data_IF_008245491945
#
_entry.id   IF_008245491945
#
_cell.length_a   1.000
_cell.length_b   1.000
_cell.length_c   1.000
_cell.angle_alpha   90.00
_cell.angle_beta   90.00
_cell.angle_gamma   90.00
#
_symmetry.space_group_name_H-M   'P 1'
#
loop_
_entity.id
_entity.type
_entity.pdbx_description
1 polymer ?
#
# COMPACT_ATOMS: atom_id res chain seq x y z
N UNK A 1 24.38 -18.29 -4.27
CA UNK A 1 23.33 -19.42 -3.76
C UNK A 1 22.16 -18.37 -3.26
N UNK A 2 20.99 -19.16 -3.37
CA UNK A 2 19.82 -18.69 -2.87
C UNK A 2 19.97 -18.47 -1.45
N UNK A 3 19.01 -17.31 -0.87
CA UNK A 3 19.11 -17.55 0.71
C UNK A 3 17.17 -18.71 1.31
N UNK A 4 16.71 -18.51 0.12
CA UNK A 4 15.84 -19.48 0.24
C UNK A 4 14.81 -18.68 -0.67
N UNK A 5 13.34 -19.32 -0.83
CA UNK A 5 12.28 -19.60 -1.44
C UNK A 5 11.16 -18.32 -0.85
N UNK A 6 10.51 -17.22 -0.90
CA UNK A 6 9.51 -16.34 -0.11
C UNK A 6 8.58 -16.86 -0.90
N UNK A 7 7.21 -17.56 -1.14
CA UNK A 7 5.81 -16.79 -1.50
C UNK A 7 4.96 -15.76 -1.34
N UNK A 8 4.75 -14.23 -2.10
CA UNK A 8 4.63 -13.63 -2.25
C UNK A 8 2.49 -13.84 -2.38
N UNK A 9 1.55 -14.00 -1.20
CA UNK A 9 0.12 -13.97 -2.16
C UNK A 9 -0.61 -12.75 -1.91
N UNK A 10 -0.59 -12.10 -3.01
CA UNK A 10 -1.25 -10.90 -3.72
C UNK A 10 -2.60 -10.89 -3.85
N UNK A 11 -3.64 -10.20 -3.68
CA UNK A 11 -5.02 -10.03 -4.11
C UNK A 11 -5.07 -8.96 -5.45
N UNK A 12 -4.02 -8.58 -5.73
CA UNK A 12 -3.72 -8.00 -6.86
C UNK A 12 -1.99 -7.71 -7.57
N UNK A 13 -1.42 -7.78 -8.58
CA UNK A 13 -0.49 -8.00 -8.96
C UNK A 13 -0.27 -7.44 -10.49
N UNK A 14 0.82 -6.17 -11.31
CA UNK A 14 0.43 -5.95 -12.52
C UNK A 14 0.30 -7.05 -13.50
N UNK A 15 -0.53 -6.83 -14.22
CA UNK A 15 -1.42 -5.79 -15.21
C UNK A 15 -2.45 -4.71 -14.01
N UNK A 16 -2.89 -5.28 -12.66
CA UNK A 16 -4.19 -4.95 -11.90
C UNK A 16 -2.74 -3.79 -11.27
N UNK A 17 -4.33 -2.80 -11.40
CA UNK A 17 -3.36 -1.08 -10.84
C UNK A 17 -3.76 -0.77 -9.31
N UNK A 18 -3.11 -0.59 -8.68
CA UNK A 18 -3.17 -0.37 -6.88
C UNK A 18 -2.08 -0.07 -6.41
N UNK A 19 -2.50 0.71 -5.21
CA UNK A 19 -1.00 0.52 -4.51
C UNK A 19 -0.78 -0.78 -3.69
N UNK A 20 -1.59 -1.68 -3.66
CA UNK A 20 -1.10 -3.20 -3.21
C UNK A 20 -0.13 -3.99 -4.64
N UNK A 21 -1.22 -3.75 -5.37
CA UNK A 21 -0.28 -4.08 -6.92
C UNK A 21 1.02 -4.04 -6.99
N UNK A 22 1.66 -2.12 -6.89
CA UNK A 22 2.73 -1.85 -6.70
C UNK A 22 3.63 -1.80 -5.84
N UNK A 23 2.81 -2.16 -4.72
CA UNK A 23 3.56 -2.38 -3.34
C UNK A 23 4.37 -4.02 -3.55
N UNK A 24 3.67 -5.09 -3.89
CA UNK A 24 4.12 -6.23 -4.23
C UNK A 24 4.79 -6.07 -5.10
N UNK A 25 4.59 -5.55 -6.30
CA UNK A 25 5.70 -6.11 -7.30
C UNK A 25 6.74 -5.00 -7.00
N UNK A 26 6.86 -3.90 -6.35
CA UNK A 26 8.07 -3.45 -5.59
C UNK A 26 9.25 -4.79 -4.56
N UNK A 27 8.17 -4.95 -3.78
CA UNK A 27 8.50 -5.92 -2.59
C UNK A 27 9.46 -7.52 -3.40
N UNK A 28 8.82 -7.81 -4.51
CA UNK A 28 9.20 -8.65 -5.18
C UNK A 28 10.30 -8.27 -5.77
N UNK A 29 10.45 -7.06 -6.58
CA UNK A 29 11.65 -6.97 -7.61
C UNK A 29 12.97 -6.74 -6.67
N UNK A 30 12.76 -6.14 -5.56
CA UNK A 30 13.77 -5.63 -4.34
C UNK A 30 14.12 -7.18 -3.59
N UNK A 31 13.70 -7.88 -3.27
CA UNK A 31 13.70 -8.95 -2.41
C UNK A 31 14.73 -9.82 -3.29
N UNK A 32 14.54 -10.20 -4.61
CA UNK A 32 15.17 -10.42 -5.78
C UNK A 32 16.35 -10.27 -5.62
N UNK A 33 16.71 -8.97 -6.06
CA UNK A 33 17.72 -8.28 -6.22
C UNK A 33 18.92 -8.67 -4.88
N UNK A 34 17.98 -8.54 -3.63
CA UNK A 34 18.93 -8.95 -2.70
C UNK A 34 19.16 -10.36 -2.50
N UNK A 35 18.63 -11.73 -3.42
CA UNK A 35 19.45 -12.81 -3.45
C UNK A 35 18.54 -13.73 -2.94
N UNK A 36 17.09 -12.94 -3.03
CA UNK A 36 15.48 -14.40 -2.26
C UNK A 36 15.44 -14.83 -3.66
N UNK A 37 14.77 -15.68 -3.53
CA UNK A 37 14.38 -16.79 -5.05
C UNK A 37 12.90 -16.44 -4.88
N UNK A 38 12.14 -15.58 -5.08
CA UNK A 38 10.50 -14.81 -4.89
C UNK A 38 9.22 -15.24 -6.08
N UNK A 39 8.62 -15.71 -5.31
CA UNK A 39 7.17 -16.69 -6.68
C UNK A 39 6.58 -15.42 -6.14
N UNK A 40 5.44 -15.00 -6.78
CA UNK A 40 3.88 -14.22 -6.64
C UNK A 40 2.80 -15.41 -6.85
N UNK A 41 1.64 -15.49 -6.34
CA UNK A 41 0.74 -15.94 -6.57
C UNK A 41 -0.07 -14.89 -6.22
N UNK A 42 -0.95 -14.64 -7.26
CA UNK A 42 -2.19 -13.76 -7.36
C UNK A 42 -3.15 -14.01 -8.35
N UNK A 43 -4.87 -13.73 -8.26
CA UNK A 43 -5.44 -13.79 -9.24
C UNK A 43 -5.32 -13.59 -10.46
N UNK A 44 -5.72 -14.09 -11.35
CA UNK A 44 -5.86 -13.69 -12.80
C UNK A 44 -6.65 -12.30 -12.82
N UNK A 45 -6.08 -11.36 -13.89
CA UNK A 45 -6.84 -10.45 -14.03
C UNK A 45 -7.87 -10.19 -15.31
N UNK A 46 -7.58 -11.15 -16.04
CA UNK A 46 -7.96 -11.06 -17.69
C UNK A 46 -7.41 -9.56 -18.00
N UNK A 47 -6.48 -8.84 -17.78
CA UNK A 47 -6.35 -7.88 -18.59
C UNK A 47 -4.36 -8.57 -18.96
N UNK A 48 -4.72 -7.92 -20.37
CA UNK A 48 -3.19 -7.98 -21.13
C UNK A 48 -1.92 -7.52 -20.28
N UNK A 49 -1.26 -8.25 -20.55
CA UNK A 49 0.44 -7.92 -19.74
C UNK A 49 0.31 -6.14 -19.76
N UNK A 50 1.30 -6.10 -19.02
CA UNK A 50 1.70 -4.78 -19.07
C UNK A 50 3.19 -4.84 -19.56
N UNK A 51 3.34 -4.07 -20.77
CA UNK A 51 4.44 -4.32 -20.93
C UNK A 51 5.61 -3.61 -20.91
N UNK A 52 5.06 -2.23 -20.17
CA UNK A 52 5.85 -1.41 -19.32
C UNK A 52 6.82 -1.63 -17.70
N UNK A 53 5.78 -2.84 -17.55
CA UNK A 53 6.40 -3.82 -16.12
C UNK A 53 6.40 -4.96 -16.27
N UNK A 54 7.77 -5.50 -17.27
CA UNK A 54 7.96 -6.80 -17.12
C UNK A 54 7.42 -7.59 -15.17
N UNK A 55 6.71 -8.94 -15.54
CA UNK A 55 7.45 -9.66 -14.21
C UNK A 55 8.57 -9.56 -13.36
N UNK A 56 9.02 -9.29 -12.45
CA UNK A 56 10.08 -9.27 -12.01
C UNK A 56 10.76 -10.55 -11.05
N UNK A 57 9.94 -11.72 -11.28
CA UNK A 57 10.07 -12.98 -10.93
C UNK A 57 9.26 -13.72 -11.47
N UNK A 58 8.93 -14.86 -10.44
CA UNK A 58 7.92 -16.36 -11.17
C UNK A 58 6.74 -15.74 -10.72
N UNK A 59 5.52 -15.62 -11.66
CA UNK A 59 3.97 -15.68 -10.90
C UNK A 59 2.92 -16.39 -11.49
N UNK A 60 2.39 -16.71 -10.80
CA UNK A 60 1.66 -17.89 -10.96
C UNK A 60 -0.15 -16.88 -10.84
N UNK A 61 -0.69 -16.48 -11.50
CA UNK A 61 -1.87 -16.46 -12.05
C UNK A 61 -3.10 -17.64 -11.84
N UNK A 62 -3.72 -17.37 -10.92
CA UNK A 62 -4.89 -18.32 -10.88
C UNK A 62 -6.35 -18.03 -10.96
N UNK A 63 -6.86 -18.54 -12.06
CA UNK A 63 -8.30 -18.06 -12.33
C UNK A 63 -9.37 -18.49 -11.08
N UNK A 64 -10.34 -18.23 -11.01
CA UNK A 64 -11.26 -18.36 -9.89
C UNK A 64 -12.20 -19.26 -10.43
N UNK A 65 -12.57 -20.71 -10.92
CA UNK A 65 -13.25 -21.85 -11.33
C UNK A 65 -13.80 -22.16 -10.30
N UNK A 66 -13.61 -22.77 -9.92
CA UNK A 66 -14.19 -23.15 -8.37
C UNK A 66 -13.35 -23.40 -6.73
N UNK A 67 -14.45 -23.33 -5.78
CA UNK A 67 -13.32 -23.59 -4.52
C UNK A 67 -12.52 -24.91 -4.22
N UNK A 68 -12.86 -26.06 -5.23
CA UNK A 68 -12.38 -27.34 -5.13
C UNK A 68 -11.15 -27.09 -6.17
N UNK A 69 -10.92 -26.84 -7.51
CA UNK A 69 -10.40 -26.45 -8.22
C UNK A 69 -9.21 -25.79 -7.99
N UNK A 70 -9.75 -24.05 -6.96
CA UNK A 70 -8.69 -23.59 -6.88
C UNK A 70 -7.64 -23.77 -5.79
N UNK A 71 -8.01 -24.65 -5.02
CA UNK A 71 -7.32 -25.38 -3.81
C UNK A 71 -6.68 -26.20 -4.37
N UNK A 72 -6.97 -26.93 -4.99
CA UNK A 72 -5.89 -28.00 -5.66
C UNK A 72 -4.77 -27.39 -6.41
N UNK A 73 -5.17 -26.46 -7.04
CA UNK A 73 -3.93 -25.40 -8.18
C UNK A 73 -2.90 -25.11 -6.75
N UNK A 74 -3.64 -24.48 -5.70
CA UNK A 74 -2.74 -24.06 -4.18
C UNK A 74 -2.18 -24.67 -3.93
N UNK A 75 -2.26 -26.01 -3.57
CA UNK A 75 -1.61 -27.00 -2.91
C UNK A 75 -0.37 -27.58 -3.92
N UNK A 76 -0.43 -28.05 -5.37
CA UNK A 76 0.36 -28.23 -6.15
C UNK A 76 1.52 -26.88 -6.32
N UNK A 77 1.07 -25.74 -6.38
CA UNK A 77 1.57 -24.11 -6.26
C UNK A 77 2.85 -24.45 -5.19
N UNK A 78 2.02 -24.85 -3.61
CA UNK A 78 2.98 -24.86 -2.97
C UNK A 78 4.02 -26.15 -2.86
N UNK A 79 2.80 -27.34 -3.18
CA UNK A 79 4.28 -28.62 -3.59
C UNK A 79 5.45 -28.58 -4.44
N UNK A 80 5.52 -27.54 -5.64
CA UNK A 80 6.35 -27.22 -6.47
C UNK A 80 7.44 -26.15 -6.08
N UNK A 81 7.16 -24.88 -5.31
CA UNK A 81 7.37 -24.09 -4.94
C UNK A 81 8.20 -24.44 -4.04
N UNK A 82 7.95 -25.02 -2.64
CA UNK A 82 8.96 -25.14 -1.93
C UNK A 82 8.85 -23.86 -0.50
N UNK A 83 7.92 -22.85 -0.58
CA UNK A 83 8.84 -22.22 0.21
C UNK A 83 9.09 -22.16 1.53
N UNK A 84 10.49 -21.38 1.60
CA UNK A 84 10.71 -21.36 3.19
C UNK A 84 9.45 -20.11 4.11
N UNK A 85 9.12 -19.43 3.40
CA UNK A 85 8.28 -18.13 3.87
C UNK A 85 7.02 -17.82 3.06
N UNK A 86 5.91 -17.32 3.86
CA UNK A 86 4.96 -17.06 2.85
C UNK A 86 4.84 -15.50 3.53
N UNK A 87 4.35 -14.63 2.55
CA UNK A 87 4.05 -13.66 2.86
C UNK A 87 2.45 -13.29 2.28
N UNK A 88 1.60 -13.09 3.25
CA UNK A 88 -0.15 -12.27 2.87
C UNK A 88 0.30 -11.01 2.85
N UNK A 89 -0.31 -10.38 1.39
CA UNK A 89 -0.06 -8.75 1.52
C UNK A 89 -1.62 -8.13 1.42
N UNK A 90 -2.37 -9.07 2.17
CA UNK A 90 -3.79 -8.30 2.60
C UNK A 90 -4.36 -9.02 3.78
N UNK A 91 -5.48 -8.16 4.78
CA UNK A 91 -6.25 -9.24 5.74
C UNK A 91 -7.19 -10.22 5.32
N UNK A 92 -7.11 -9.91 4.01
CA UNK A 92 -9.03 -10.23 3.07
C UNK A 92 -8.61 -10.91 1.83
N UNK A 93 -7.60 -11.83 2.11
CA UNK A 93 -6.68 -12.28 0.21
C UNK A 93 -7.83 -13.73 0.59
N UNK A 94 -8.05 -13.86 -0.65
CA UNK A 94 -8.96 -14.91 -1.25
C UNK A 94 -8.18 -16.34 -0.76
N UNK A 95 -8.85 -17.53 -0.47
CA UNK A 95 -8.34 -18.81 0.41
C UNK A 95 -7.00 -18.35 1.67
N UNK A 96 -6.79 -17.41 2.07
CA UNK A 96 -5.72 -17.33 2.91
C UNK A 96 -5.70 -18.60 4.13
N UNK A 97 -7.33 -18.35 4.70
CA UNK A 97 -7.41 -19.04 5.94
C UNK A 97 -6.75 -20.49 5.54
N UNK A 98 -6.94 -20.98 4.28
CA UNK A 98 -6.79 -22.52 3.74
C UNK A 98 -5.34 -22.48 3.39
N UNK A 99 -4.71 -21.70 3.08
CA UNK A 99 -3.37 -21.21 2.67
C UNK A 99 -2.69 -21.53 4.02
N UNK A 100 -3.49 -21.25 5.41
CA UNK A 100 -2.82 -21.00 6.40
C UNK A 100 -2.80 -22.13 7.10
N UNK A 101 -4.00 -23.16 7.22
CA UNK A 101 -3.71 -24.13 7.57
C UNK A 101 -2.46 -24.90 6.74
N UNK A 102 -2.40 -24.93 5.53
CA UNK A 102 -1.51 -25.96 4.92
C UNK A 102 -0.19 -25.26 5.47
N UNK A 103 0.23 -23.99 5.37
CA UNK A 103 1.30 -23.89 5.84
C UNK A 103 1.86 -24.13 6.90
N UNK A 104 0.81 -24.03 8.15
CA UNK A 104 0.86 -24.73 9.66
C UNK A 104 1.87 -26.10 9.52
N UNK A 105 0.51 -27.29 8.81
CA UNK A 105 0.82 -28.29 8.45
C UNK A 105 2.49 -28.97 8.25
N UNK A 106 2.80 -28.02 7.43
CA UNK A 106 3.86 -28.02 6.90
C UNK A 106 5.01 -26.81 7.36
N UNK A 107 4.99 -26.66 8.80
CA UNK A 107 5.79 -26.28 9.27
C UNK A 107 6.59 -24.59 9.00
N UNK A 108 5.71 -24.11 8.05
CA UNK A 108 6.31 -22.71 6.85
C UNK A 108 5.83 -21.28 7.51
N UNK A 109 6.81 -20.78 8.09
CA UNK A 109 6.57 -19.83 8.76
C UNK A 109 5.83 -18.43 7.71
N UNK A 110 4.64 -17.45 8.63
CA UNK A 110 4.16 -16.81 7.56
C UNK A 110 3.82 -15.54 8.36
N UNK A 111 3.75 -14.66 7.07
CA UNK A 111 3.40 -13.20 7.16
C UNK A 111 2.52 -12.48 6.92
N UNK A 112 1.70 -11.63 7.78
CA UNK A 112 0.65 -10.71 7.30
C UNK A 112 1.33 -9.51 6.52
N UNK A 113 1.29 -8.94 5.54
CA UNK A 113 1.64 -7.41 5.20
C UNK A 113 0.60 -6.74 5.57
N UNK A 114 0.10 -6.34 6.17
CA UNK A 114 -1.10 -4.82 6.13
C UNK A 114 -1.05 -4.04 5.35
N UNK A 115 -1.91 -3.45 4.52
CA UNK A 115 -1.74 -2.30 3.59
C UNK A 115 -3.48 -1.90 3.96
N UNK A 116 -3.64 -2.41 5.57
CA UNK A 116 -5.12 -1.29 6.25
C UNK A 116 -5.95 -2.73 6.47
N UNK A 117 -6.60 -3.10 7.29
CA UNK A 117 -7.33 -4.14 7.79
C UNK A 117 -9.34 -3.82 7.74
N UNK A 118 -8.94 -2.21 8.03
CA UNK A 118 -9.62 -0.98 8.66
C UNK A 118 -10.51 -0.61 7.59
N UNK A 119 -10.59 -0.83 5.88
CA UNK A 119 -11.51 0.27 5.29
C UNK A 119 -12.98 -0.07 5.75
N UNK A 120 -13.44 -0.81 6.65
CA UNK A 120 -14.49 -1.77 6.66
C UNK A 120 -15.40 -0.36 8.27
N UNK A 121 -14.38 -0.55 8.72
CA UNK A 121 -14.93 -0.27 10.06
C UNK A 121 -14.96 1.76 10.12
N UNK A 122 -14.37 2.30 9.14
CA UNK A 122 -14.69 3.76 9.07
C UNK A 122 -15.83 4.17 7.84
N UNK A 123 -16.24 2.93 7.31
CA UNK A 123 -17.06 3.41 6.42
C UNK A 123 -18.77 3.41 6.83
N UNK A 124 -19.07 2.86 8.43
CA UNK A 124 -19.83 2.80 9.47
C UNK A 124 -19.93 4.66 9.79
N UNK A 125 -18.93 5.15 10.45
CA UNK A 125 -19.28 6.06 10.83
C UNK A 125 -18.91 7.60 10.22
N UNK A 126 -18.70 7.01 8.68
CA UNK A 126 -18.46 8.09 7.69
C UNK A 126 -19.56 8.14 6.79
N UNK A 127 -20.63 8.32 6.50
CA UNK A 127 -21.56 8.74 5.55
C UNK A 127 -21.30 8.25 3.95
N UNK A 128 -20.74 6.74 3.82
CA UNK A 128 -20.40 6.92 2.31
C UNK A 128 -21.19 6.01 1.61
N UNK A 129 -22.06 5.10 2.46
CA UNK A 129 -22.90 3.97 1.91
C UNK A 129 -24.01 4.71 2.68
N UNK A 130 -25.29 4.00 2.65
CA UNK A 130 -27.00 4.42 2.97
C UNK A 130 -27.05 3.51 4.39
N UNK A 131 -26.84 4.22 5.43
CA UNK A 131 -26.70 3.67 7.07
C UNK A 131 -27.08 2.21 6.98
N UNK A 132 -28.06 1.75 6.63
CA UNK A 132 -28.45 0.00 6.51
C UNK A 132 -27.01 -0.24 5.83
N UNK A 133 -26.69 0.01 4.78
CA UNK A 133 -25.52 -1.00 4.31
C UNK A 133 -23.87 -0.76 5.02
N UNK A 134 -23.52 0.09 5.94
CA UNK A 134 -22.50 -0.04 6.54
C UNK A 134 -22.80 -0.75 7.82
N UNK A 135 -24.34 -1.07 8.27
CA UNK A 135 -24.64 -2.01 9.80
C UNK A 135 -24.22 -2.93 9.28
N UNK A 136 -24.69 -3.76 8.26
CA UNK A 136 -24.96 -4.85 7.71
C UNK A 136 -23.47 -5.34 7.71
N UNK A 137 -22.41 -4.51 7.08
CA UNK A 137 -21.23 -4.99 6.56
C UNK A 137 -20.26 -4.78 8.35
N UNK A 138 -20.78 -3.58 8.56
CA UNK A 138 -19.96 -4.02 9.94
C UNK A 138 -20.19 -5.26 11.25
N UNK A 139 -21.61 -5.27 11.10
CA UNK A 139 -22.33 -7.02 11.69
C UNK A 139 -21.28 -7.85 11.05
N UNK A 140 -21.27 -8.04 10.04
CA UNK A 140 -20.47 -9.28 9.40
C UNK A 140 -19.16 -9.20 9.42
N UNK A 141 -18.20 -8.25 9.05
CA UNK A 141 -16.75 -8.02 8.58
C UNK A 141 -16.20 -7.86 10.45
N UNK A 142 -17.06 -7.46 11.09
CA UNK A 142 -16.05 -7.25 12.74
C UNK A 142 -15.90 -8.87 13.22
N UNK A 143 -16.86 -9.96 13.16
CA UNK A 143 -17.20 -10.71 13.41
C UNK A 143 -15.48 -11.76 13.11
N UNK A 144 -15.60 -11.52 11.76
CA UNK A 144 -14.79 -12.30 11.12
C UNK A 144 -13.38 -11.54 11.31
N UNK A 145 -12.98 -10.32 11.01
CA UNK A 145 -12.05 -9.90 11.78
C UNK A 145 -11.33 -10.25 12.87
N UNK A 146 -12.30 -9.96 14.06
CA UNK A 146 -11.89 -10.90 15.42
C UNK A 146 -12.09 -12.14 15.21
N UNK A 147 -12.71 -13.22 14.37
CA UNK A 147 -12.36 -14.48 14.75
C UNK A 147 -10.84 -14.64 13.92
N UNK A 148 -10.46 -14.04 12.89
CA UNK A 148 -9.68 -14.34 12.08
C UNK A 148 -8.27 -13.91 12.61
N UNK A 149 -8.07 -12.89 13.45
CA UNK A 149 -7.12 -12.22 14.49
C UNK A 149 -7.14 -13.20 15.51
N UNK A 150 -7.91 -13.91 16.28
CA UNK A 150 -7.56 -14.96 17.40
C UNK A 150 -6.93 -16.44 16.80
N UNK A 151 -7.87 -16.31 15.54
CA UNK A 151 -7.18 -17.47 14.88
C UNK A 151 -5.37 -17.35 14.57
N UNK A 152 -4.67 -16.42 14.77
CA UNK A 152 -3.87 -16.29 13.92
C UNK A 152 -2.38 -16.03 14.92
N UNK A 153 -3.02 -16.04 16.40
CA UNK A 153 -2.26 -15.95 17.08
C UNK A 153 -1.42 -17.18 17.42
N UNK A 154 -0.22 -17.32 16.96
CA UNK A 154 1.08 -18.13 17.71
C UNK A 154 1.62 -18.52 16.51
N UNK A 155 1.13 -18.32 15.11
CA UNK A 155 1.90 -18.94 13.64
C UNK A 155 2.12 -18.03 12.71
N UNK A 156 1.78 -16.87 12.65
CA UNK A 156 1.51 -15.61 11.85
C UNK A 156 2.06 -14.99 12.20
N UNK A 157 3.13 -13.98 12.14
CA UNK A 157 3.81 -12.59 11.97
C UNK A 157 3.27 -11.71 11.28
N UNK A 158 2.94 -10.46 11.74
CA UNK A 158 1.89 -9.05 12.13
C UNK A 158 2.65 -8.39 10.85
N UNK A 159 2.87 -7.94 10.12
CA UNK A 159 3.71 -6.55 10.11
C UNK A 159 2.85 -5.42 9.37
N UNK A 160 2.90 -4.01 10.19
CA UNK A 160 1.97 -2.89 10.24
C UNK A 160 2.76 -1.52 9.65
N UNK A 161 2.58 -0.95 8.69
CA UNK A 161 2.96 0.02 7.77
C UNK A 161 3.63 1.06 8.73
N UNK A 162 2.53 1.19 9.90
CA UNK A 162 3.29 2.67 10.68
C UNK A 162 2.73 2.40 12.01
N UNK A 163 3.32 2.90 13.22
CA UNK A 163 3.25 2.67 14.59
C UNK A 163 2.47 3.63 14.96
N UNK A 164 1.58 4.35 14.22
CA UNK A 164 0.44 5.66 14.63
C UNK A 164 -0.56 4.63 15.43
N UNK A 165 -1.21 4.52 16.33
CA UNK A 165 -2.33 4.01 17.13
C UNK A 165 -3.33 4.69 17.59
N UNK A 166 -4.56 5.04 16.67
CA UNK A 166 -6.03 5.43 17.39
C UNK A 166 -7.22 4.05 16.61
N UNK A 167 -8.31 4.15 17.23
CA UNK A 167 -9.05 3.45 16.79
C UNK A 167 -9.81 3.91 15.09
N UNK A 168 -9.05 5.24 14.87
CA UNK A 168 -9.85 6.31 13.73
C UNK A 168 -8.16 6.06 12.77
N UNK A 169 -7.12 5.69 13.42
CA UNK A 169 -5.75 6.22 12.38
C UNK A 169 -4.95 4.83 13.15
N UNK A 170 -4.65 3.98 12.00
CA UNK A 170 -3.91 2.60 12.04
C UNK A 170 -3.80 1.83 12.94
N UNK A 171 -5.09 1.45 12.20
CA UNK A 171 -6.35 0.45 13.17
C UNK A 171 -5.43 -1.11 13.38
N UNK A 172 -4.39 -1.48 12.81
CA UNK A 172 -3.88 -3.00 12.84
C UNK A 172 -2.50 -2.94 13.94
N UNK A 173 -2.08 -1.45 13.58
CA UNK A 173 -0.86 -1.60 15.01
C UNK A 173 -1.70 -1.21 16.51
N UNK A 174 -2.61 -0.11 16.41
CA UNK A 174 -3.55 -0.04 17.55
C UNK A 174 -4.13 -1.53 18.09
N UNK A 175 -4.78 -2.20 17.04
CA UNK A 175 -5.62 -3.45 17.23
C UNK A 175 -4.12 -4.61 18.14
N UNK A 176 -3.41 -4.37 17.39
CA UNK A 176 -2.00 -5.55 17.84
C UNK A 176 -1.64 -5.37 19.03
N UNK A 177 -1.40 -4.01 19.16
CA UNK A 177 -1.00 -3.36 20.37
C UNK A 177 -2.40 -3.73 21.45
N UNK A 178 -3.54 -3.33 21.23
CA UNK A 178 -4.25 -3.31 22.28
C UNK A 178 -4.94 -4.53 22.95
N UNK A 179 -4.09 -5.85 22.02
CA UNK A 179 -4.70 -7.28 21.86
C UNK A 179 -3.46 -7.93 22.42
N UNK A 180 -2.28 -7.09 22.73
CA UNK A 180 -1.39 -7.58 23.21
C UNK A 180 -0.45 -8.81 22.45
N UNK A 181 -0.82 -8.30 21.01
CA UNK A 181 -0.22 -9.73 19.80
C UNK A 181 0.94 -10.31 19.75
N UNK A 182 1.91 -11.14 20.10
CA UNK A 182 3.14 -11.31 20.80
C UNK A 182 4.12 -10.84 19.53
N UNK A 183 3.59 -11.55 18.19
CA UNK A 183 4.13 -11.58 17.16
C UNK A 183 3.94 -10.38 16.08
N UNK A 184 4.45 -8.95 15.92
CA UNK A 184 3.86 -8.09 15.00
C UNK A 184 5.21 -7.06 15.14
N UNK A 185 5.53 -6.26 13.93
CA UNK A 185 6.59 -5.42 13.83
C UNK A 185 6.17 -4.59 12.49
N UNK A 186 6.76 -3.16 12.78
CA UNK A 186 6.40 -2.38 11.87
C UNK A 186 7.59 -2.09 10.91
N UNK A 187 7.01 -2.39 9.84
CA UNK A 187 7.88 -1.91 8.69
C UNK A 187 7.33 -1.72 7.25
N UNK A 188 7.37 -0.05 7.33
CA UNK A 188 6.89 0.61 5.94
C UNK A 188 6.80 0.45 4.71
N UNK A 189 6.08 0.89 3.78
CA UNK A 189 6.57 0.98 2.67
C UNK A 189 7.49 1.59 2.24
N UNK A 190 7.63 1.02 0.91
CA UNK A 190 9.04 1.75 0.41
C UNK A 190 9.25 1.81 -0.85
N UNK A 191 9.66 3.03 -1.79
CA UNK A 191 9.93 3.29 -3.00
C UNK A 191 10.81 3.09 -3.83
N UNK A 192 11.44 2.55 -4.60
CA UNK A 192 12.55 3.47 -5.19
C UNK A 192 12.41 4.52 -5.47
N UNK A 193 13.78 5.80 -5.29
CA UNK A 193 12.97 7.29 -5.65
C UNK A 193 13.39 7.08 -7.30
N UNK A 194 12.39 8.27 -7.44
CA UNK A 194 12.07 8.64 -8.65
C UNK A 194 13.22 9.45 -9.37
N UNK A 195 13.37 8.90 -10.67
CA UNK A 195 14.50 9.27 -11.06
C UNK A 195 14.08 10.46 -12.35
N UNK A 196 14.88 11.44 -12.39
CA UNK A 196 14.62 12.17 -13.68
C UNK A 196 14.55 11.32 -15.23
N UNK A 197 14.11 11.80 -16.19
CA UNK A 197 14.37 11.43 -17.35
C UNK A 197 14.33 12.25 -18.26
N UNK A 198 14.18 12.07 -19.52
CA UNK A 198 14.25 13.06 -20.42
C UNK A 198 13.40 13.67 -21.33
N UNK A 199 11.81 12.95 -20.67
CA UNK A 199 11.21 13.35 -21.14
C UNK A 199 10.52 14.44 -20.00
N UNK A 200 9.85 15.50 -20.47
CA UNK A 200 9.55 16.32 -19.56
C UNK A 200 7.56 16.26 -20.11
N UNK A 201 7.32 16.34 -18.37
CA UNK A 201 5.86 16.45 -18.65
C UNK A 201 4.99 17.74 -18.82
N UNK A 202 5.80 18.56 -18.31
CA UNK A 202 5.95 20.36 -18.38
C UNK A 202 5.81 20.83 -19.96
N UNK A 203 6.62 20.74 -20.54
CA UNK A 203 6.93 21.10 -21.78
C UNK A 203 5.76 20.00 -22.67
N UNK A 204 5.55 18.57 -22.48
CA UNK A 204 4.41 18.41 -23.39
C UNK A 204 3.27 18.49 -23.35
N UNK A 205 3.34 19.12 -22.40
CA UNK A 205 1.43 19.29 -22.10
C UNK A 205 1.25 21.25 -21.80
N UNK A 206 2.11 21.76 -21.64
CA UNK A 206 2.44 23.04 -21.90
C UNK A 206 2.01 23.98 -20.85
N UNK A 207 2.86 23.55 -19.58
CA UNK A 207 2.73 23.78 -18.13
C UNK A 207 4.09 24.10 -17.44
N UNK A 208 5.16 25.23 -18.69
CA UNK A 208 6.81 25.31 -17.96
C UNK A 208 5.97 26.70 -16.63
N UNK A 209 5.71 27.22 -17.20
CA UNK A 209 5.46 28.73 -16.56
C UNK A 209 4.37 28.57 -15.36
N UNK A 210 3.85 27.60 -15.22
CA UNK A 210 2.76 27.25 -14.16
C UNK A 210 3.06 27.15 -12.66
N UNK A 211 2.50 27.47 -11.67
CA UNK A 211 2.89 26.60 -10.32
C UNK A 211 1.81 25.48 -10.53
N UNK A 212 2.86 23.99 -10.75
CA UNK A 212 1.86 23.04 -10.66
C UNK A 212 2.08 22.50 -9.11
N UNK A 213 0.42 22.25 -9.09
CA UNK A 213 0.36 20.89 -8.03
C UNK A 213 -0.51 19.84 -8.93
N UNK A 214 0.11 18.49 -8.27
CA UNK A 214 -0.47 17.23 -8.74
C UNK A 214 -0.77 16.30 -7.56
N UNK A 215 -2.05 15.72 -8.37
CA UNK A 215 -2.77 14.50 -7.58
C UNK A 215 -2.43 13.20 -8.15
N UNK A 216 -1.79 12.02 -8.26
CA UNK A 216 -1.71 11.03 -8.36
C UNK A 216 -2.32 9.72 -7.90
N UNK A 217 -3.14 9.81 -8.29
CA UNK A 217 -4.64 8.60 -7.76
C UNK A 217 -5.86 8.73 -8.33
N UNK A 218 -6.47 7.60 -8.32
CA UNK A 218 -6.89 6.50 -8.63
C UNK A 218 -8.42 7.85 -8.22
N UNK A 219 -9.53 7.81 -9.40
CA UNK A 219 -10.53 8.49 -9.10
C UNK A 219 -11.83 7.49 -8.11
N UNK A 220 -11.79 8.00 -7.33
CA UNK A 220 -12.83 7.42 -5.85
C UNK A 220 -13.09 8.66 -4.97
N UNK A 221 -14.38 8.05 -4.46
CA UNK A 221 -15.10 8.72 -3.34
C UNK A 221 -14.05 8.84 -1.70
N UNK A 222 -13.28 7.52 -1.95
CA UNK A 222 -12.50 7.87 -0.73
C UNK A 222 -10.71 8.77 -1.28
N UNK A 223 -10.70 9.17 -2.05
CA UNK A 223 -9.64 9.63 -2.22
C UNK A 223 -9.84 11.41 -2.48
N UNK A 224 -11.30 11.72 -2.42
CA UNK A 224 -12.25 12.65 -2.14
C UNK A 224 -11.54 13.72 -3.02
N UNK A 225 -11.31 13.96 -4.26
CA UNK A 225 -10.77 14.75 -5.47
C UNK A 225 -11.89 15.56 -5.64
N UNK A 226 -13.06 15.78 -5.95
CA UNK A 226 -14.05 16.39 -6.14
C UNK A 226 -14.57 17.30 -5.21
N UNK A 227 -14.43 16.82 -3.48
CA UNK A 227 -14.76 18.04 -2.28
C UNK A 227 -13.26 18.72 -2.36
N UNK A 228 -12.16 18.58 -2.81
CA UNK A 228 -10.86 18.96 -3.31
C UNK A 228 -11.44 20.50 -4.25
N UNK A 229 -11.82 20.35 -5.10
CA UNK A 229 -12.32 20.81 -6.38
C UNK A 229 -12.77 22.17 -5.67
N UNK A 230 -14.36 21.51 -5.04
CA UNK A 230 -15.14 22.08 -4.58
C UNK A 230 -14.14 23.40 -3.67
N UNK A 231 -14.13 23.20 -2.96
CA UNK A 231 -12.81 23.74 -1.90
C UNK A 231 -12.02 25.00 -2.16
N UNK A 232 -11.49 25.00 -3.26
CA UNK A 232 -10.33 25.41 -4.11
C UNK A 232 -11.11 26.14 -4.91
N UNK A 233 -12.12 25.63 -5.32
CA UNK A 233 -13.55 26.77 -6.13
C UNK A 233 -13.75 28.02 -4.97
N UNK A 234 -14.29 27.37 -3.84
CA UNK A 234 -14.44 28.31 -2.83
C UNK A 234 -13.31 29.30 -1.97
N UNK A 235 -12.30 29.03 -2.25
CA UNK A 235 -11.22 29.28 -1.79
C UNK A 235 -10.86 30.67 -2.33
N UNK A 236 -11.22 30.97 -3.84
CA UNK A 236 -10.62 31.83 -4.64
C UNK A 236 -9.15 31.91 -5.00
N UNK A 237 -8.22 31.05 -4.44
CA UNK A 237 -7.31 31.54 -4.73
C UNK A 237 -7.14 30.65 -6.24
N UNK A 238 -5.63 31.88 -6.95
CA UNK A 238 -5.47 32.06 -8.77
C UNK A 238 -4.03 31.88 -8.57
N UNK A 239 -3.69 31.29 -9.67
CA UNK A 239 -1.89 30.97 -9.92
C UNK A 239 -1.50 30.06 -9.84
N UNK A 240 -2.26 28.89 -9.50
CA UNK A 240 -1.96 27.86 -9.72
C UNK A 240 -2.43 26.56 -9.94
N UNK A 241 -2.09 25.62 -10.91
CA UNK A 241 -2.88 24.60 -11.92
C UNK A 241 -2.44 23.40 -10.98
N UNK A 242 -3.69 23.12 -10.94
CA UNK A 242 -4.09 21.74 -10.33
C UNK A 242 -4.42 20.44 -11.45
N UNK A 243 -3.34 19.40 -11.29
CA UNK A 243 -3.56 18.20 -12.31
C UNK A 243 -3.58 16.77 -11.30
N UNK A 244 -4.99 16.52 -11.93
CA UNK A 244 -5.65 15.08 -11.36
C UNK A 244 -4.93 14.17 -12.07
N UNK A 245 -3.73 13.21 -12.07
CA UNK A 245 -3.09 11.92 -12.78
C UNK A 245 -4.13 10.71 -12.40
N UNK A 246 -5.04 10.39 -13.19
CA UNK A 246 -5.85 9.21 -12.73
C UNK A 246 -5.58 7.86 -13.81
N UNK A 247 -5.27 7.06 -12.97
CA UNK A 247 -5.60 5.73 -13.93
C UNK A 247 -6.49 5.47 -15.06
N UNK A 248 -7.76 5.25 -14.41
CA UNK A 248 -8.86 4.99 -15.27
C UNK A 248 -9.84 6.30 -15.33
N UNK A 249 -10.05 6.21 -16.50
CA UNK A 249 -11.90 7.37 -16.16
C UNK A 249 -12.42 6.15 -15.82
N UNK A 250 -13.76 6.84 -15.08
CA UNK A 250 -14.75 6.32 -14.04
C UNK A 250 -16.07 7.26 -14.15
N UNK A 251 -17.57 6.64 -13.21
CA UNK A 251 -18.39 7.71 -12.77
C UNK A 251 -17.86 8.86 -11.91
N UNK A 252 -16.67 8.88 -10.89
CA UNK A 252 -16.41 9.50 -9.94
C UNK A 252 -15.55 10.59 -10.99
N UNK A 253 -14.48 10.39 -11.62
CA UNK A 253 -13.93 11.00 -12.62
C UNK A 253 -14.73 11.98 -13.48
N UNK A 254 -15.86 11.53 -13.97
CA UNK A 254 -16.93 12.57 -14.67
C UNK A 254 -17.47 13.17 -13.58
N UNK A 255 -17.44 12.74 -12.66
CA UNK A 255 -17.91 14.05 -11.49
C UNK A 255 -17.02 15.19 -10.51
N UNK A 256 -15.77 14.79 -11.21
CA UNK A 256 -14.79 15.74 -10.40
C UNK A 256 -15.07 16.67 -12.01
N UNK A 257 -14.53 16.09 -13.24
CA UNK A 257 -14.82 17.30 -14.37
C UNK A 257 -16.25 18.19 -14.30
N UNK A 258 -17.21 17.48 -13.52
CA UNK A 258 -18.47 18.02 -13.79
C UNK A 258 -18.09 19.68 -11.98
N UNK A 259 -17.48 18.93 -11.65
CA UNK A 259 -17.32 19.79 -9.67
C UNK A 259 -16.64 20.96 -10.67
N UNK A 260 -15.72 20.45 -11.53
CA UNK A 260 -14.25 21.57 -11.96
C UNK A 260 -14.81 22.93 -12.99
N UNK A 261 -15.94 22.25 -13.84
CA UNK A 261 -16.88 23.34 -14.52
C UNK A 261 -16.53 23.94 -15.51
N UNK A 262 -15.57 23.51 -16.26
CA UNK A 262 -14.54 24.02 -17.10
C UNK A 262 -13.39 25.18 -16.76
N UNK A 263 -13.26 25.13 -15.31
CA UNK A 263 -12.13 25.92 -14.81
C UNK A 263 -11.01 25.66 -15.30
N UNK A 264 -9.93 26.60 -15.88
CA UNK A 264 -8.69 25.77 -16.21
C UNK A 264 -8.09 25.83 -15.24
N UNK A 265 -8.05 26.25 -14.31
CA UNK A 265 -7.38 25.54 -12.80
C UNK A 265 -7.18 24.08 -12.96
N UNK A 266 -8.03 23.85 -13.62
CA UNK A 266 -7.74 22.14 -13.02
C UNK A 266 -7.42 21.18 -15.02
N UNK A 267 -7.20 20.38 -14.95
CA UNK A 267 -7.01 19.79 -15.72
C UNK A 267 -6.52 18.01 -15.28
N UNK A 268 -7.62 17.52 -16.19
CA UNK A 268 -7.19 16.06 -15.91
C UNK A 268 -6.68 15.02 -16.69
N UNK A 269 -5.96 14.16 -16.65
CA UNK A 269 -4.84 13.74 -17.51
C UNK A 269 -5.97 11.83 -16.98
N UNK A 270 -5.64 11.00 -17.75
CA UNK A 270 -6.10 9.78 -18.01
C UNK A 270 -5.57 8.67 -18.56
N UNK A 271 -5.31 7.29 -17.61
CA UNK A 271 -4.47 6.23 -18.22
C UNK A 271 -2.87 6.26 -19.09
N UNK A 272 -2.22 7.58 -18.16
CA UNK A 272 -1.25 8.07 -18.54
C UNK A 272 -0.18 6.99 -18.19
N UNK A 273 1.05 6.55 -19.00
CA UNK A 273 2.05 5.63 -18.99
C UNK A 273 2.77 6.42 -17.80
N UNK A 274 3.30 5.39 -16.70
CA UNK A 274 3.75 5.59 -15.59
C UNK A 274 5.36 6.14 -15.30
N UNK A 275 5.75 6.40 -16.92
CA UNK A 275 7.24 7.51 -16.70
C UNK A 275 6.52 8.75 -17.20
N UNK A 276 5.80 8.93 -17.62
CA UNK A 276 4.83 10.15 -17.53
C UNK A 276 3.81 10.77 -16.03
N UNK A 277 3.36 9.54 -15.31
CA UNK A 277 3.44 10.54 -13.84
C UNK A 277 4.23 10.29 -12.92
N UNK A 278 5.27 9.63 -13.43
CA UNK A 278 6.71 10.03 -12.50
C UNK A 278 7.10 11.28 -12.77
N UNK A 279 7.03 12.00 -14.14
CA UNK A 279 8.01 13.02 -14.61
C UNK A 279 6.90 13.97 -14.00
N UNK A 280 5.54 14.03 -13.88
CA UNK A 280 4.69 14.72 -13.82
C UNK A 280 4.92 14.99 -11.89
N UNK A 281 5.29 14.07 -11.19
CA UNK A 281 5.44 14.39 -10.13
C UNK A 281 6.37 15.09 -9.97
N UNK A 282 7.65 14.59 -10.42
CA UNK A 282 8.87 15.16 -10.03
C UNK A 282 9.05 16.57 -10.60
N UNK A 283 8.38 17.20 -11.53
CA UNK A 283 8.08 18.54 -12.02
C UNK A 283 7.19 19.10 -11.50
N UNK A 284 6.23 18.63 -10.63
CA UNK A 284 5.55 19.35 -9.58
C UNK A 284 5.82 20.28 -8.36
N UNK A 285 5.54 21.48 -8.30
CA UNK A 285 5.48 22.36 -7.08
C UNK A 285 5.12 21.83 -5.76
N UNK A 286 4.06 20.97 -5.99
CA UNK A 286 3.55 20.02 -4.34
C UNK A 286 2.98 19.27 -5.40
N UNK A 287 3.06 17.92 -4.24
CA UNK A 287 2.06 17.04 -4.28
C UNK A 287 0.41 16.78 -3.86
N UNK A 288 -0.51 17.36 -4.18
CA UNK A 288 -1.63 17.23 -2.72
C UNK A 288 -2.43 15.81 -3.03
N UNK A 289 -2.70 15.43 -1.71
CA UNK A 289 -3.78 14.49 -1.52
C UNK A 289 -5.23 14.95 -0.72
N UNK A 290 -6.51 14.91 -1.25
CA UNK A 290 -7.49 15.01 -0.14
C UNK A 290 -8.69 13.54 0.87
N UNK A 291 -7.71 12.87 0.86
CA UNK A 291 -8.80 11.48 1.07
C UNK A 291 -9.30 11.41 2.02
N UNK A 292 -10.23 11.11 2.01
CA UNK A 292 -11.12 10.95 3.54
C UNK A 292 -10.04 9.67 4.43
N UNK A 293 -9.72 8.45 3.45
CA UNK A 293 -8.97 7.45 4.50
C UNK A 293 -7.63 7.26 3.71
N UNK A 294 -6.76 7.05 4.31
CA UNK A 294 -5.37 6.54 3.81
C UNK A 294 -4.68 5.33 4.94
N UNK A 295 -3.71 4.33 4.84
CA UNK A 295 -2.99 4.05 5.95
C UNK A 295 -1.60 4.36 5.67
N UNK A 296 -0.67 4.41 4.37
CA UNK A 296 0.58 4.84 4.18
C UNK A 296 0.41 5.00 2.47
N UNK A 297 0.35 6.40 2.02
CA UNK A 297 -0.03 6.90 0.30
C UNK A 297 1.59 6.42 0.32
N UNK A 298 1.90 5.77 -1.33
CA UNK A 298 2.66 5.51 -1.67
C UNK A 298 2.76 7.01 -2.53
N UNK A 299 2.08 7.46 -3.33
CA UNK A 299 2.40 9.05 -3.72
C UNK A 299 2.80 9.92 -2.86
N UNK A 300 2.71 10.07 -1.25
CA UNK A 300 3.72 10.96 -0.86
C UNK A 300 5.10 10.36 -0.75
N UNK A 301 5.37 9.25 -0.34
CA UNK A 301 6.37 8.65 -0.34
C UNK A 301 7.18 8.99 -1.62
N UNK A 302 6.76 8.68 -2.83
CA UNK A 302 7.31 8.68 -3.67
C UNK A 302 7.69 10.54 -4.37
N UNK A 303 6.65 10.99 -3.82
CA UNK A 303 6.95 12.84 -3.95
C UNK A 303 8.16 13.14 -3.04
N UNK A 304 8.27 12.79 -1.50
CA UNK A 304 9.13 12.80 -1.03
C UNK A 304 10.76 12.26 -1.52
N UNK A 305 11.01 11.28 -2.14
CA UNK A 305 12.12 10.92 -2.63
C UNK A 305 12.99 11.37 -3.49
N UNK A 306 11.71 12.48 -4.48
CA UNK A 306 12.07 13.14 -5.20
C UNK A 306 12.61 14.78 -4.38
N UNK A 307 11.87 15.20 -3.62
CA UNK A 307 12.37 16.49 -2.76
C UNK A 307 11.06 17.44 -3.05
N UNK A 308 9.88 16.60 -3.49
CA UNK A 308 8.68 17.47 -4.15
C UNK A 308 7.70 18.05 -2.69
N UNK A 309 7.35 18.63 -2.43
CA UNK A 309 7.15 18.61 -0.89
C UNK A 309 5.52 18.54 -1.20
N UNK A 310 4.56 18.37 -0.38
CA UNK A 310 2.98 17.65 -0.27
C UNK A 310 1.77 18.20 0.72
N UNK A 311 0.84 18.47 0.22
CA UNK A 311 -0.45 18.54 1.30
C UNK A 311 -1.24 17.38 1.08
N UNK A 312 -1.63 17.15 2.56
CA UNK A 312 -2.41 15.90 2.64
C UNK A 312 -3.41 16.10 4.12
N UNK A 313 -4.37 15.49 3.74
CA UNK A 313 -5.19 15.62 5.47
C UNK A 313 -4.67 14.80 6.74
N UNK A 314 -4.70 14.77 7.66
CA UNK A 314 -4.78 13.76 8.33
C UNK A 314 -5.23 13.19 8.32
N UNK A 315 -5.04 12.03 7.96
CA UNK A 315 -5.94 10.63 8.09
C UNK A 315 -5.07 9.29 7.61
N UNK A 316 -4.76 8.06 8.50
CA UNK A 316 -4.05 6.90 8.53
C UNK A 316 -2.48 7.47 9.21
N UNK A 317 -1.44 7.15 8.61
CA UNK A 317 0.10 7.71 9.15
C UNK A 317 0.61 9.12 8.54
N UNK A 318 -0.33 9.57 7.73
CA UNK A 318 0.24 11.18 7.29
C UNK A 318 0.44 11.98 7.94
N UNK A 319 0.13 11.84 9.49
CA UNK A 319 0.52 13.02 10.45
C UNK A 319 2.23 12.80 10.71
N UNK A 320 2.63 11.37 10.82
CA UNK A 320 4.06 11.25 11.25
C UNK A 320 4.89 11.42 9.79
N UNK A 321 4.79 11.67 8.50
CA UNK A 321 5.75 12.47 7.98
C UNK A 321 5.73 13.94 7.89
N UNK A 322 7.23 13.59 7.18
CA UNK A 322 7.71 15.16 7.19
C UNK A 322 7.72 15.52 5.54
N UNK A 323 8.00 17.42 5.41
CA UNK A 323 7.85 17.68 4.05
C UNK A 323 6.68 18.03 3.76
N UNK A 324 5.64 17.99 4.46
CA UNK A 324 4.65 18.38 3.68
C UNK A 324 3.64 19.25 4.66
N UNK A 325 2.27 19.71 4.41
CA UNK A 325 1.74 20.40 5.30
C UNK A 325 0.27 19.27 5.25
N UNK A 326 -0.22 18.85 6.96
CA UNK A 326 -0.78 18.43 7.00
C UNK A 326 -2.43 19.44 7.22
N UNK A 327 -3.34 18.83 6.79
CA UNK A 327 -4.67 19.58 7.11
C UNK A 327 -5.04 18.71 8.35
N UNK A 328 -5.24 19.67 9.24
CA UNK A 328 -6.26 19.47 10.60
C UNK A 328 -7.85 18.76 9.90
N UNK A 329 -8.45 19.62 9.39
CA UNK A 329 -9.59 19.37 8.92
C UNK A 329 -10.04 19.89 7.31
N UNK A 330 -10.48 19.14 6.70
CA UNK A 330 -10.89 19.03 5.36
C UNK A 330 -11.47 20.22 4.82
N UNK A 331 -11.93 21.57 4.94
CA UNK A 331 -12.49 22.80 4.82
C UNK A 331 -11.56 23.56 3.70
N UNK A 332 -12.05 24.50 3.55
CA UNK A 332 -11.93 25.55 2.53
C UNK A 332 -10.91 26.53 3.33
N UNK A 333 -11.07 26.96 4.47
CA UNK A 333 -10.24 27.47 5.26
C UNK A 333 -8.85 27.02 5.65
N UNK A 334 -8.71 25.80 5.82
CA UNK A 334 -7.53 24.88 5.79
C UNK A 334 -6.59 24.47 4.92
N UNK A 335 -7.45 24.03 3.84
CA UNK A 335 -7.21 23.95 2.41
C UNK A 335 -6.59 25.49 1.86
N UNK A 336 -7.16 26.65 2.18
CA UNK A 336 -7.05 28.02 1.82
C UNK A 336 -5.53 27.91 2.28
N UNK A 337 -5.40 27.97 3.63
CA UNK A 337 -4.06 28.10 4.52
C UNK A 337 -3.19 27.64 3.90
N UNK A 338 -3.00 26.43 3.49
CA UNK A 338 -2.18 25.29 3.06
C UNK A 338 -1.24 25.72 1.57
N UNK A 339 -2.46 25.54 1.16
CA UNK A 339 -2.41 26.87 -0.42
C UNK A 339 -1.30 27.79 -0.22
N UNK A 340 -2.22 28.52 0.01
CA UNK A 340 -0.85 30.30 0.29
C UNK A 340 0.38 29.50 1.05
N UNK A 341 0.36 28.65 1.80
CA UNK A 341 2.21 28.17 2.52
C UNK A 341 2.46 28.06 1.53
N UNK A 342 2.18 27.14 0.63
CA UNK A 342 2.91 26.33 -0.18
C UNK A 342 3.18 27.19 -1.65
N UNK A 343 2.39 28.23 -1.77
CA UNK A 343 2.96 29.00 -3.14
C UNK A 343 4.18 29.74 -2.51
N UNK A 344 4.77 29.95 -1.71
CA UNK A 344 6.27 30.50 -1.18
C UNK A 344 7.22 29.64 -1.48
N UNK A 345 7.95 30.26 -2.02
CA UNK A 345 9.44 29.20 -2.65
C UNK A 345 10.08 28.94 -1.70
N UNK A 346 10.60 29.83 -0.67
CA UNK A 346 11.21 29.48 0.84
C UNK A 346 10.25 28.09 1.32
N UNK A 347 9.10 28.27 1.35
CA UNK A 347 8.51 26.98 2.25
C UNK A 347 8.41 25.69 2.00
N UNK A 348 8.12 25.83 0.09
CA UNK A 348 8.31 24.81 -0.56
C UNK A 348 9.86 24.03 -0.72
N UNK A 349 11.21 25.02 -0.32
CA UNK A 349 12.54 24.59 -0.28
C UNK A 349 12.39 23.87 1.17
N UNK A 350 12.39 24.63 2.31
CA UNK A 350 12.29 23.80 3.33
C UNK A 350 11.44 22.77 3.66
N UNK A 351 10.18 22.47 3.12
CA UNK A 351 9.56 21.52 3.13
C UNK A 351 10.13 20.12 2.16
N UNK A 352 10.50 20.50 0.95
CA UNK A 352 11.31 19.59 0.53
C UNK A 352 12.41 18.86 1.24
N UNK A 353 13.45 19.57 1.12
CA UNK A 353 14.48 18.89 2.25
C UNK A 353 14.20 18.30 3.31
N UNK A 354 13.64 18.61 4.19
CA UNK A 354 12.89 18.14 5.44
C UNK A 354 12.39 16.61 5.27
N UNK A 355 11.25 16.71 3.92
CA UNK A 355 10.55 14.95 3.27
C UNK A 355 11.65 14.35 2.50
N UNK A 356 12.83 14.71 1.92
CA UNK A 356 13.74 13.79 1.12
C UNK A 356 14.91 13.64 2.49
N UNK A 357 15.54 13.94 2.97
CA UNK A 357 15.91 13.93 4.47
C UNK A 357 15.75 12.46 5.04
N UNK A 358 14.05 13.05 5.47
CA UNK A 358 12.83 11.89 6.26
C UNK A 358 12.76 10.64 5.59
N UNK A 359 12.74 10.79 4.11
CA UNK A 359 12.61 9.69 3.35
C UNK A 359 13.94 8.31 3.46
N UNK A 360 14.93 9.63 2.69
CA UNK A 360 16.15 9.11 3.03
C UNK A 360 16.72 8.09 4.30
N UNK A 361 16.53 8.33 5.77
CA UNK A 361 16.67 7.68 7.22
C UNK A 361 15.50 6.69 7.39
N UNK A 362 14.14 6.73 6.79
CA UNK A 362 13.04 6.16 7.29
C UNK A 362 12.23 4.76 6.20
N UNK A 363 12.36 5.42 4.64
CA UNK A 363 11.31 5.03 3.71
C UNK A 363 12.29 4.41 2.72
N UNK A 364 13.59 4.50 2.49
CA UNK A 364 14.60 4.13 1.71
C UNK A 364 14.10 2.68 1.28
N UNK A 365 15.09 2.22 0.64
CA UNK A 365 14.40 0.66 0.00
C UNK A 365 15.65 -0.37 0.57
N UNK A 366 16.67 0.70 0.95
CA UNK A 366 17.92 -0.05 1.96
C UNK A 366 17.68 0.14 3.68
N UNK A 367 16.97 0.97 4.26
CA UNK A 367 16.53 1.04 4.95
C UNK A 367 15.29 -0.36 5.63
N UNK A 368 14.57 0.13 4.36
CA UNK A 368 12.92 -0.65 4.43
C UNK A 368 13.75 -2.72 4.58
N UNK A 369 14.16 -2.59 3.64
CA UNK A 369 14.61 -4.26 3.50
C UNK A 369 15.85 -4.87 4.45
N UNK A 370 16.55 -4.12 5.13
CA UNK A 370 17.52 -4.00 6.13
C UNK A 370 16.41 -4.96 7.74
N UNK A 371 15.33 -4.37 7.34
CA UNK A 371 14.40 -4.34 8.58
C UNK A 371 13.87 -6.09 7.94
N UNK A 372 13.16 -5.56 6.65
CA UNK A 372 12.53 -7.17 6.56
C UNK A 372 13.88 -8.84 6.29
N UNK A 373 14.86 -8.40 6.29
CA UNK A 373 15.87 -9.32 6.47
C UNK A 373 15.93 -9.91 7.52
N UNK A 374 16.15 -8.50 8.77
CA UNK A 374 16.08 -9.09 10.09
C UNK A 374 15.12 -9.98 10.67
N UNK A 375 13.46 -9.69 10.07
CA UNK A 375 12.89 -10.24 10.44
C UNK A 375 12.45 -11.63 9.66
N UNK A 376 13.05 -11.60 8.30
CA UNK A 376 13.14 -13.07 7.98
C UNK A 376 13.92 -14.30 8.57
N UNK A 377 14.99 -13.44 8.82
CA UNK A 377 15.73 -14.14 9.47
C UNK A 377 15.60 -14.87 10.92
N UNK A 378 15.22 -13.99 12.11
CA UNK A 378 14.67 -14.18 13.02
C UNK A 378 13.62 -15.66 12.62
N UNK A 379 12.58 -15.47 11.99
CA UNK A 379 11.35 -16.30 11.49
C UNK A 379 11.88 -17.88 11.34
N UNK A 380 12.64 -17.70 10.24
CA UNK A 380 13.78 -18.97 9.61
C UNK A 380 14.17 -19.91 11.07
N UNK A 381 14.99 -18.85 12.00
CA UNK A 381 15.53 -19.24 12.79
C UNK A 381 14.80 -20.58 13.33
N UNK A 382 13.83 -19.03 14.31
CA UNK A 382 12.51 -20.16 15.31
C UNK A 382 11.95 -21.30 14.62
N UNK A 383 12.14 -21.33 13.54
CA UNK A 383 11.25 -22.31 13.03
C UNK A 383 12.31 -23.86 12.96
N UNK A 384 13.50 -23.55 12.69
CA UNK A 384 14.61 -24.20 12.70
C UNK A 384 14.66 -25.14 14.09
N UNK A 385 14.46 -24.28 14.92
CA UNK A 385 14.79 -24.87 16.20
C UNK A 385 13.45 -25.20 16.67
N UNK A 386 12.03 -25.10 16.46
CA UNK A 386 11.32 -25.75 16.56
C UNK A 386 10.45 -27.13 16.16
N UNK A 387 11.59 -27.25 15.04
CA UNK A 387 11.72 -28.65 13.87
C UNK A 387 12.54 -29.32 14.56
N UNK A 388 13.48 -28.90 14.83
CA UNK A 388 14.77 -30.11 15.52
C UNK A 388 14.26 -30.75 17.25
N UNK A 389 13.20 -29.67 18.14
CA UNK A 389 12.90 -30.39 19.39
C UNK A 389 11.91 -31.26 19.32
N UNK A 390 10.90 -30.89 17.78
CA UNK A 390 9.78 -32.36 17.38
C UNK A 390 10.40 -33.41 17.26
N UNK A 391 12.01 -33.52 16.27
CA UNK A 391 12.64 -34.83 16.49
C UNK A 391 12.70 -35.45 17.32
N UNK A 392 13.40 -35.16 17.93
CA UNK A 392 14.14 -35.52 19.45
C UNK A 392 13.09 -35.80 20.33
N UNK A 393 11.54 -35.16 20.53
CA UNK A 393 10.97 -35.50 21.05
C UNK A 393 10.04 -37.01 19.94
N UNK A 394 10.02 -37.09 19.03
CA UNK A 394 9.62 -38.26 18.43
C UNK A 394 10.39 -39.64 18.52
N UNK A 395 11.76 -39.38 18.69
CA UNK A 395 12.92 -40.18 19.15
C UNK A 395 12.61 -41.28 20.61
N UNK A 396 12.12 -40.60 21.10
CA UNK A 396 11.53 -41.28 22.49
C UNK A 396 10.70 -42.10 22.87
N UNK A 397 9.92 -42.02 21.94
CA UNK A 397 8.47 -42.73 22.43
C UNK A 397 8.60 -44.07 21.27
N UNK A 398 9.61 -45.15 21.27
CA UNK A 398 9.59 -46.20 20.44
C UNK A 398 9.95 -47.11 21.62
N UNK A 399 8.42 -47.92 22.01
CA UNK A 399 8.98 -49.02 23.01
C UNK A 399 9.25 -50.25 22.33
N UNK A 400 10.50 -50.34 22.60
CA UNK A 400 10.66 -51.99 22.88
C UNK A 400 9.88 -53.41 23.04
N UNK A 401 9.06 -53.56 21.97
CA UNK A 401 8.06 -54.92 22.44
C UNK A 401 9.55 -56.55 22.06
N UNK A 402 9.80 -56.72 22.98
CA UNK A 402 10.63 -58.53 23.20
C UNK A 402 9.11 -58.83 23.08
#
# INVERSE_FOLDING_TARGET
MSKGVILLVSPSFPPMEGGVAMATYEMARDLQCLGWDIHVLTPESGLPPDSSLPDPCSVTRISFVSSHETRHRIDACLEHIHPSLVIFHSWQDWHRDYMAALCRERNIPMIIRSHGCHTDFHSFFRIQYPPFFGIKKWITSFPTIRRNVNKITGHLHLVCLDDHGSLFKGYDYYYAKKRGMPNFTVIPNTFLPLQPSSFSFRKKYHLEHSLLFSCPASASVRKNQKAFIRHVKKSNIKGIQFIFLVPQYNSYAEQMEKEADGDPAFRFFYGLPRHEVQAAIIESNAVFLYSIQEQQPLTLLEAMSCGVPWIAPDVGGISTLQGGIVLKKRNTRNLQQALLQMTQENTRKILSLAGKQFWCHRYSPKVVYQQWEILFNDLLKKNRVSTCSRSESADIHSPFKT
#
